data_IF_876942622225
#
_entry.id   IF_876942622225
#
_cell.length_a   1.000
_cell.length_b   1.000
_cell.length_c   1.000
_cell.angle_alpha   90.00
_cell.angle_beta   90.00
_cell.angle_gamma   90.00
#
_symmetry.space_group_name_H-M   'P 1'
#
loop_
_entity.id
_entity.type
_entity.pdbx_description
1 polymer ?
#
# COMPACT_ATOMS: atom_id res chain seq x y z
N UNK A 1 74.68 73.67 -30.40
CA UNK A 1 73.22 73.42 -31.42
C UNK A 1 72.97 72.16 -31.04
N UNK A 2 73.31 71.14 -30.50
CA UNK A 2 72.36 69.47 -29.51
C UNK A 2 72.32 69.56 -28.45
N UNK A 3 72.33 70.42 -27.56
CA UNK A 3 72.08 70.42 -26.18
C UNK A 3 70.91 71.02 -25.64
N UNK A 4 70.49 72.23 -26.58
CA UNK A 4 68.37 73.12 -26.89
C UNK A 4 67.78 71.93 -26.79
N UNK A 5 67.92 71.13 -27.53
CA UNK A 5 66.83 70.47 -28.18
C UNK A 5 66.00 69.25 -27.48
N UNK A 6 67.05 68.83 -26.28
CA UNK A 6 66.79 67.88 -25.38
C UNK A 6 66.14 68.70 -23.90
N UNK A 7 66.40 69.95 -23.56
CA UNK A 7 65.61 70.38 -23.36
C UNK A 7 63.98 70.79 -22.88
N UNK A 8 63.83 71.15 -24.26
CA UNK A 8 62.50 71.78 -25.01
C UNK A 8 61.17 70.38 -24.88
N UNK A 9 62.39 69.10 -25.47
CA UNK A 9 61.43 67.63 -25.09
C UNK A 9 61.36 67.09 -24.11
N UNK A 10 62.16 67.77 -23.11
CA UNK A 10 61.80 67.34 -21.64
C UNK A 10 60.39 68.03 -21.06
N UNK A 11 60.25 69.33 -21.30
CA UNK A 11 59.43 70.38 -21.30
C UNK A 11 58.43 70.29 -21.49
N UNK A 12 58.31 70.10 -22.82
CA UNK A 12 57.01 69.39 -23.55
C UNK A 12 56.01 68.32 -23.40
N UNK A 13 57.00 67.33 -22.68
CA UNK A 13 56.80 66.09 -21.63
C UNK A 13 56.41 65.89 -20.66
N UNK A 14 56.88 67.16 -19.78
CA UNK A 14 56.41 67.00 -18.48
C UNK A 14 54.50 68.35 -18.38
N UNK A 15 54.56 69.28 -19.59
CA UNK A 15 53.59 69.50 -19.63
C UNK A 15 52.45 69.42 -20.30
N UNK A 16 52.33 67.73 -21.37
CA UNK A 16 51.74 66.83 -21.51
C UNK A 16 51.56 65.86 -20.42
N UNK A 17 52.20 65.38 -19.67
CA UNK A 17 51.62 64.75 -18.79
C UNK A 17 51.16 65.52 -17.23
N UNK A 18 51.25 66.65 -17.09
CA UNK A 18 50.66 67.64 -15.99
C UNK A 18 49.09 67.83 -16.94
N UNK A 19 48.81 68.46 -17.77
CA UNK A 19 47.33 68.57 -18.40
C UNK A 19 46.50 67.24 -18.49
N UNK A 20 47.19 66.07 -18.64
CA UNK A 20 46.91 64.99 -18.28
C UNK A 20 46.51 64.44 -16.76
N UNK A 21 46.91 64.72 -15.90
CA UNK A 21 46.92 64.69 -14.51
C UNK A 21 45.74 65.59 -14.11
N UNK A 22 45.99 66.90 -14.72
CA UNK A 22 45.01 68.03 -14.02
C UNK A 22 43.64 67.57 -14.94
N UNK A 23 43.22 67.26 -16.18
CA UNK A 23 42.47 66.43 -16.63
C UNK A 23 41.73 65.80 -15.94
N UNK A 24 42.75 64.63 -15.52
CA UNK A 24 42.02 63.56 -14.76
C UNK A 24 41.66 64.01 -13.39
N UNK A 25 42.11 65.24 -12.87
CA UNK A 25 41.44 65.37 -11.39
C UNK A 25 39.87 65.80 -11.61
N UNK A 26 40.23 67.22 -12.84
CA UNK A 26 38.78 68.20 -13.85
C UNK A 26 38.02 66.71 -13.52
N UNK A 27 38.02 65.66 -14.53
CA UNK A 27 36.73 64.58 -15.20
C UNK A 27 36.03 63.78 -13.83
N UNK A 28 37.34 63.48 -12.39
CA UNK A 28 36.17 63.09 -11.43
C UNK A 28 35.73 63.61 -10.65
N UNK A 29 36.32 65.16 -10.72
CA UNK A 29 35.05 66.30 -10.28
C UNK A 29 34.04 66.68 -10.57
N UNK A 30 33.76 66.57 -11.94
CA UNK A 30 32.52 66.60 -12.77
C UNK A 30 31.89 65.76 -13.24
N UNK A 31 32.54 64.17 -13.44
CA UNK A 31 31.49 62.99 -13.48
C UNK A 31 32.25 62.53 -12.28
N UNK A 32 31.46 62.18 -11.04
CA UNK A 32 31.87 61.62 -9.78
C UNK A 32 30.96 59.76 -10.75
N UNK A 33 31.85 59.01 -10.29
CA UNK A 33 31.36 57.50 -10.79
C UNK A 33 30.43 57.07 -9.50
N UNK A 34 29.08 56.97 -10.46
CA UNK A 34 28.08 56.21 -9.93
C UNK A 34 28.30 55.63 -8.52
N UNK A 35 27.65 55.63 -7.35
CA UNK A 35 27.97 55.49 -6.00
C UNK A 35 27.92 53.81 -6.62
N UNK A 36 28.64 52.95 -6.71
CA UNK A 36 28.41 51.84 -6.28
C UNK A 36 28.26 51.57 -5.23
N UNK A 37 26.89 51.25 -4.23
CA UNK A 37 26.16 50.63 -3.31
C UNK A 37 27.07 49.23 -3.57
N UNK A 38 27.87 49.28 -2.25
CA UNK A 38 28.43 47.81 -2.06
C UNK A 38 27.89 47.15 -1.80
N UNK A 39 27.41 46.01 -2.65
CA UNK A 39 26.58 44.99 -2.33
C UNK A 39 27.29 43.86 -0.88
N UNK A 40 27.14 44.35 0.41
CA UNK A 40 27.53 43.45 1.17
C UNK A 40 26.29 42.46 1.37
N UNK A 41 25.75 41.71 0.43
CA UNK A 41 25.27 40.90 1.41
C UNK A 41 25.78 40.22 2.17
N UNK A 42 25.81 40.86 3.88
CA UNK A 42 25.08 39.93 4.58
C UNK A 42 23.83 38.71 4.18
N UNK A 43 24.12 37.93 3.33
CA UNK A 43 22.93 36.66 3.65
C UNK A 43 22.35 36.86 5.35
N UNK A 44 20.73 37.21 5.07
CA UNK A 44 20.52 36.78 6.24
C UNK A 44 20.66 35.24 6.22
N UNK A 45 20.85 34.75 7.41
CA UNK A 45 20.97 33.62 7.90
C UNK A 45 19.86 32.58 7.27
N UNK A 46 19.71 31.77 5.98
CA UNK A 46 19.09 31.55 5.35
C UNK A 46 18.57 30.62 5.79
N UNK A 47 17.51 30.41 7.10
CA UNK A 47 16.63 29.78 7.84
C UNK A 47 16.54 28.29 7.13
N UNK A 48 17.54 27.29 7.19
CA UNK A 48 17.59 25.88 6.62
C UNK A 48 16.92 25.02 7.31
N UNK A 49 15.42 24.73 6.57
CA UNK A 49 14.92 23.57 7.11
C UNK A 49 15.42 22.12 7.03
N UNK A 50 16.00 21.82 7.63
CA UNK A 50 16.16 20.26 7.85
C UNK A 50 15.30 19.24 7.17
N UNK A 51 15.48 18.42 6.97
CA UNK A 51 14.33 17.00 6.34
C UNK A 51 15.16 15.70 6.75
N UNK A 52 15.35 15.01 7.49
CA UNK A 52 15.66 13.32 7.95
C UNK A 52 14.25 12.42 7.85
N UNK A 53 14.78 11.51 7.00
CA UNK A 53 13.96 10.24 6.81
C UNK A 53 14.37 9.28 8.69
N UNK A 54 13.10 8.80 9.07
CA UNK A 54 13.24 8.15 10.17
C UNK A 54 13.22 6.77 9.55
N UNK A 55 11.50 5.76 9.20
CA UNK A 55 11.48 4.93 8.58
C UNK A 55 10.34 5.30 7.05
N UNK A 56 10.86 4.18 6.69
CA UNK A 56 9.32 4.11 5.72
C UNK A 56 9.27 2.66 5.04
N UNK A 57 7.74 2.37 4.74
CA UNK A 57 7.23 1.10 4.05
C UNK A 57 6.55 1.22 2.96
N UNK A 58 7.35 0.07 1.64
CA UNK A 58 6.84 0.13 0.27
C UNK A 58 5.56 -1.10 0.07
N UNK A 59 4.77 -0.06 0.00
CA UNK A 59 3.43 -1.09 -0.61
C UNK A 59 3.65 -0.92 -2.00
N UNK A 60 3.40 -2.72 -2.27
CA UNK A 60 3.23 -2.74 -4.07
C UNK A 60 1.70 -4.30 -3.99
N UNK A 61 0.40 -3.31 -3.66
CA UNK A 61 -0.25 -4.56 -3.85
C UNK A 61 -0.82 -4.48 -5.36
N UNK A 62 -1.59 -5.70 -5.19
CA UNK A 62 -1.47 -6.33 -6.56
C UNK A 62 -2.73 -5.89 -7.04
N UNK A 63 -3.75 -5.57 -6.61
CA UNK A 63 -5.41 -4.86 -6.83
C UNK A 63 -5.15 -3.37 -6.66
N UNK A 64 -4.04 -2.60 -6.18
CA UNK A 64 -3.95 -0.81 -6.38
C UNK A 64 -3.40 -0.74 -7.99
N UNK A 65 -3.69 0.17 -8.55
CA UNK A 65 -2.81 0.53 -10.03
C UNK A 65 -2.01 1.19 -9.55
N UNK A 66 -0.68 1.31 -8.54
CA UNK A 66 0.14 2.36 -8.54
C UNK A 66 1.13 1.69 -7.14
N UNK A 67 2.56 1.43 -7.23
CA UNK A 67 3.35 1.24 -5.85
C UNK A 67 2.93 2.83 -5.15
N UNK A 68 3.23 2.54 -3.61
CA UNK A 68 3.40 3.70 -2.65
C UNK A 68 4.43 3.75 -1.67
N UNK A 69 4.33 4.77 -1.29
CA UNK A 69 5.21 4.82 -0.01
C UNK A 69 4.57 4.97 0.91
N UNK A 70 4.93 4.70 2.33
CA UNK A 70 4.53 5.56 3.29
C UNK A 70 5.81 5.82 4.61
N UNK A 71 5.74 6.98 4.34
CA UNK A 71 7.22 7.37 4.82
C UNK A 71 7.34 8.29 6.35
N UNK A 72 8.27 8.06 7.07
CA UNK A 72 8.05 9.03 8.64
C UNK A 72 9.18 9.64 8.17
N UNK A 73 8.80 11.28 8.13
CA UNK A 73 10.15 12.35 7.85
C UNK A 73 10.21 13.00 9.35
N UNK A 74 10.97 13.50 9.58
CA UNK A 74 11.44 14.76 10.54
C UNK A 74 11.35 16.13 10.00
N UNK A 75 10.90 16.94 10.00
CA UNK A 75 11.30 18.46 10.19
C UNK A 75 12.41 19.51 11.36
N UNK A 76 13.00 19.68 11.01
CA UNK A 76 13.88 20.77 12.02
C UNK A 76 14.09 21.81 11.32
N UNK A 77 13.96 22.81 12.12
CA UNK A 77 15.11 24.18 11.62
C UNK A 77 14.86 25.12 13.24
N UNK A 78 15.68 26.34 13.37
CA UNK A 78 15.95 27.04 14.13
C UNK A 78 15.18 28.21 14.14
N UNK A 79 13.80 28.31 13.82
CA UNK A 79 13.13 29.50 13.53
C UNK A 79 10.96 27.88 13.36
N UNK A 80 10.24 28.85 13.66
CA UNK A 80 8.82 28.27 13.33
C UNK A 80 8.94 27.55 11.87
N UNK A 81 8.63 26.68 11.60
CA UNK A 81 8.89 25.76 10.17
C UNK A 81 7.52 26.23 9.35
N UNK A 82 7.59 26.75 8.25
CA UNK A 82 6.37 27.08 7.13
C UNK A 82 7.31 26.25 6.20
N UNK A 83 5.96 24.97 6.12
CA UNK A 83 6.33 24.44 4.92
C UNK A 83 5.02 23.81 4.85
N UNK A 84 4.60 23.06 3.64
CA UNK A 84 3.24 22.65 3.38
C UNK A 84 3.78 21.10 2.38
N UNK A 85 2.80 20.13 2.18
CA UNK A 85 2.54 19.34 1.84
C UNK A 85 2.97 19.31 -0.34
N UNK A 86 2.77 20.64 0.17
CA UNK A 86 3.01 21.55 -1.88
C UNK A 86 4.48 21.28 -1.85
N UNK A 87 5.25 21.31 -0.87
CA UNK A 87 6.97 21.81 -1.17
C UNK A 87 7.95 20.41 -1.48
N UNK A 88 7.00 19.50 -0.89
CA UNK A 88 7.85 18.39 -1.58
C UNK A 88 7.33 17.54 -2.99
N UNK A 89 7.92 17.13 -3.41
CA UNK A 89 7.88 16.42 -5.18
C UNK A 89 8.81 15.28 -5.21
N UNK A 90 8.45 13.95 -5.79
CA UNK A 90 9.07 12.90 -6.48
C UNK A 90 9.99 13.20 -7.29
N UNK A 91 10.98 12.47 -7.72
CA UNK A 91 11.59 12.22 -8.89
C UNK A 91 11.26 12.67 -10.31
N UNK A 92 9.66 12.36 -10.45
CA UNK A 92 9.03 11.38 -10.92
C UNK A 92 7.47 12.96 -11.48
N UNK A 93 8.27 14.19 -10.71
CA UNK A 93 7.54 15.69 -10.54
C UNK A 93 5.76 15.27 -10.19
N UNK A 94 5.84 14.10 -8.99
CA UNK A 94 4.48 14.32 -8.26
C UNK A 94 4.68 15.28 -7.01
N UNK A 95 3.71 16.49 -6.74
CA UNK A 95 3.57 16.66 -5.33
C UNK A 95 2.57 16.04 -4.59
N UNK A 96 3.40 15.90 -3.58
CA UNK A 96 2.51 15.59 -2.04
C UNK A 96 1.10 15.69 -1.90
N UNK A 97 0.92 17.24 -2.34
CA UNK A 97 -0.38 17.74 -2.08
C UNK A 97 -1.51 17.34 -3.10
N UNK A 98 -1.30 16.30 -4.41
CA UNK A 98 -1.77 16.32 -5.29
C UNK A 98 -1.62 14.49 -5.81
N UNK A 99 -2.24 14.32 -4.60
CA UNK A 99 -2.62 12.74 -4.33
C UNK A 99 -3.35 12.07 -4.34
N UNK A 100 -4.96 13.43 -3.93
CA UNK A 100 -6.24 12.75 -3.85
C UNK A 100 -7.06 11.64 -4.44
N UNK A 101 -6.87 11.33 -6.31
CA UNK A 101 -6.94 10.63 -7.05
C UNK A 101 -6.64 8.65 -6.40
N UNK A 102 -5.11 8.77 -5.60
CA UNK A 102 -4.63 7.53 -5.57
C UNK A 102 -5.19 7.55 -3.75
N UNK A 103 -5.43 8.20 -2.90
CA UNK A 103 -5.95 7.81 -1.62
C UNK A 103 -7.64 7.32 -2.20
N UNK A 104 -8.44 8.40 -2.90
CA UNK A 104 -9.78 7.65 -3.35
C UNK A 104 -10.01 6.54 -3.59
N UNK A 105 -8.82 5.83 -5.08
CA UNK A 105 -8.29 4.48 -5.07
C UNK A 105 -8.30 3.65 -4.16
N UNK A 106 -7.47 4.14 -2.88
CA UNK A 106 -7.13 2.89 -1.65
C UNK A 106 -8.80 3.05 -1.27
N UNK A 107 -9.49 4.00 -1.11
CA UNK A 107 -10.56 4.02 0.08
C UNK A 107 -11.44 3.21 -1.01
N UNK A 108 -11.61 2.84 -1.72
CA UNK A 108 -12.99 2.14 -2.59
C UNK A 108 -12.41 0.93 -2.69
N UNK A 109 -11.04 0.91 -2.32
CA UNK A 109 -10.87 -1.11 -2.25
C UNK A 109 -10.66 -1.15 -0.70
N UNK A 110 -11.39 0.02 0.25
CA UNK A 110 -11.37 -0.34 1.36
C UNK A 110 -9.87 -0.43 2.58
N UNK A 111 -9.08 0.47 1.49
CA UNK A 111 -7.97 0.53 2.39
C UNK A 111 -7.56 2.21 3.39
N UNK A 112 -7.33 2.04 4.29
CA UNK A 112 -7.30 3.21 4.75
C UNK A 112 -5.79 3.93 5.11
N UNK A 113 -5.51 4.94 5.00
CA UNK A 113 -4.19 5.42 5.53
C UNK A 113 -4.55 5.85 6.78
N UNK A 114 -5.46 6.11 7.06
CA UNK A 114 -4.80 6.37 8.53
C UNK A 114 -4.94 5.52 9.13
N UNK A 115 -4.77 3.89 9.39
CA UNK A 115 -4.81 2.75 9.99
C UNK A 115 -2.56 3.26 10.15
N UNK A 116 -1.68 3.77 9.19
CA UNK A 116 -0.83 4.40 9.36
C UNK A 116 -0.55 5.52 9.42
N UNK A 117 -2.00 6.37 10.33
CA UNK A 117 -1.67 7.51 10.57
C UNK A 117 -1.21 8.41 9.52
N UNK A 118 -1.32 8.60 8.36
CA UNK A 118 -1.24 9.42 7.41
C UNK A 118 -1.39 11.21 7.93
N UNK A 119 0.10 11.83 7.67
CA UNK A 119 -0.50 12.97 7.93
C UNK A 119 -1.29 14.23 6.77
N UNK A 120 -2.08 14.61 6.57
CA UNK A 120 -2.82 15.15 4.87
C UNK A 120 -2.14 16.83 5.04
N UNK A 121 -1.62 17.35 6.29
CA UNK A 121 -1.79 18.66 7.03
C UNK A 121 -0.19 18.50 7.49
N UNK A 122 0.94 19.61 7.47
CA UNK A 122 2.18 19.40 8.53
C UNK A 122 1.43 20.61 9.64
N UNK A 123 2.29 19.91 10.52
CA UNK A 123 1.76 20.98 12.03
C UNK A 123 2.27 22.36 11.67
N UNK A 124 1.52 23.39 12.29
CA UNK A 124 1.99 25.13 12.28
C UNK A 124 3.04 25.58 13.36
N UNK A 125 3.93 26.08 13.02
CA UNK A 125 4.36 27.13 14.30
C UNK A 125 4.78 26.21 15.10
N UNK A 126 5.50 24.99 14.41
CA UNK A 126 6.65 24.24 15.27
C UNK A 126 7.60 24.36 14.80
N UNK A 127 8.60 24.01 15.22
CA UNK A 127 10.40 24.39 14.85
C UNK A 127 10.63 22.85 15.14
N UNK A 128 10.06 21.90 15.39
CA UNK A 128 10.47 20.32 15.30
C UNK A 128 9.48 19.50 15.23
N UNK A 129 9.24 18.57 14.05
CA UNK A 129 7.94 17.60 14.12
C UNK A 129 7.88 16.42 12.94
N UNK A 130 7.97 15.15 13.54
CA UNK A 130 7.74 14.10 12.56
C UNK A 130 6.43 13.79 11.88
N UNK A 131 6.28 13.57 10.93
CA UNK A 131 4.71 13.31 9.86
C UNK A 131 4.77 12.13 8.64
N UNK A 132 4.19 11.44 8.59
CA UNK A 132 3.98 10.52 8.00
C UNK A 132 3.57 10.55 6.53
N UNK A 133 4.19 10.91 5.68
CA UNK A 133 3.97 11.04 4.56
C UNK A 133 3.76 10.15 3.54
N UNK A 134 2.45 10.29 2.67
CA UNK A 134 2.25 9.31 1.65
C UNK A 134 2.70 9.69 0.34
N UNK A 135 3.38 9.23 -0.33
CA UNK A 135 4.06 9.31 -1.82
C UNK A 135 3.58 8.02 -2.53
N UNK A 136 2.75 8.11 -3.71
CA UNK A 136 2.37 7.46 -4.56
C UNK A 136 3.93 7.39 -5.62
N UNK A 137 3.92 6.22 -6.63
CA UNK A 137 4.69 6.33 -7.20
C UNK A 137 4.31 6.44 -9.06
N UNK A 138 4.47 6.91 -9.71
CA UNK A 138 3.70 6.68 -10.77
C UNK A 138 4.02 5.60 -12.38
N UNK A 139 5.85 4.99 -11.77
CA UNK A 139 6.47 4.02 -12.19
C UNK A 139 6.42 3.11 -11.77
N UNK A 140 5.43 1.62 -12.23
CA UNK A 140 5.26 0.49 -11.28
C UNK A 140 6.63 0.18 -11.52
N UNK A 141 7.59 0.29 -12.36
CA UNK A 141 8.61 -0.55 -12.60
C UNK A 141 9.96 -0.01 -12.06
N UNK A 142 9.82 1.24 -11.28
CA UNK A 142 10.43 2.10 -10.39
C UNK A 142 11.29 1.31 -9.75
N UNK A 143 12.69 1.34 -9.34
CA UNK A 143 13.48 0.28 -8.78
C UNK A 143 13.76 1.26 -7.74
N UNK A 144 13.57 3.01 -7.66
CA UNK A 144 13.79 3.93 -6.53
C UNK A 144 13.34 4.99 -6.70
N UNK A 145 12.58 5.98 -5.92
CA UNK A 145 12.38 7.21 -6.01
C UNK A 145 12.77 8.19 -5.07
N UNK A 146 13.23 9.56 -5.78
CA UNK A 146 14.30 10.84 -4.39
C UNK A 146 12.78 11.42 -4.34
N UNK A 147 12.39 11.87 -2.85
CA UNK A 147 11.72 12.95 -2.26
C UNK A 147 12.29 14.30 -2.19
N UNK A 148 12.28 15.38 -2.92
CA UNK A 148 12.67 16.42 -2.55
C UNK A 148 12.09 17.54 -1.85
N UNK A 149 12.76 18.45 -1.47
CA UNK A 149 12.24 19.91 -0.63
C UNK A 149 11.96 20.84 -1.29
N UNK A 150 11.25 21.75 -1.94
CA UNK A 150 11.75 22.83 -2.36
C UNK A 150 12.41 23.82 -1.71
N UNK A 151 11.90 24.10 0.15
CA UNK A 151 12.71 25.02 -0.09
C UNK A 151 14.13 24.85 0.73
N UNK A 152 14.43 23.46 0.75
CA UNK A 152 16.00 23.24 0.89
C UNK A 152 16.58 22.12 -0.03
N UNK A 153 17.24 22.91 -1.44
CA UNK A 153 17.48 21.98 -2.52
C UNK A 153 18.61 20.91 -2.18
N UNK A 154 19.07 21.11 -0.89
CA UNK A 154 19.96 19.55 -0.33
C UNK A 154 19.66 18.88 -0.40
N UNK A 155 18.32 18.72 0.30
CA UNK A 155 17.16 17.95 0.46
C UNK A 155 17.10 16.53 -0.02
N UNK A 156 17.28 15.42 -0.28
CA UNK A 156 16.92 14.74 -1.07
C UNK A 156 16.96 13.39 -0.17
N UNK A 157 15.63 12.56 -0.14
CA UNK A 157 15.34 11.65 0.63
C UNK A 157 14.97 10.28 -0.72
N UNK A 158 16.26 9.44 -0.76
CA UNK A 158 15.81 8.52 -1.05
C UNK A 158 15.79 7.32 -0.74
N UNK A 159 14.68 6.39 -1.92
CA UNK A 159 13.88 4.97 -1.20
C UNK A 159 13.89 3.98 -1.96
N UNK A 160 14.26 2.80 -1.72
CA UNK A 160 14.94 2.00 -2.44
C UNK A 160 12.73 1.06 -2.74
N UNK A 161 12.76 0.49 -3.95
CA UNK A 161 11.86 0.07 -4.25
C UNK A 161 11.48 -1.67 -4.51
N UNK A 162 13.01 -1.89 -4.78
CA UNK A 162 13.59 -2.95 -4.68
C UNK A 162 12.57 -4.30 -3.98
N UNK A 163 12.25 -3.48 -2.53
CA UNK A 163 11.82 -4.49 -1.54
C UNK A 163 10.79 -4.29 -1.25
N UNK A 164 9.42 -4.52 -1.05
CA UNK A 164 7.95 -3.76 -0.86
C UNK A 164 7.05 -4.91 0.33
N UNK A 165 7.69 -4.31 1.62
CA UNK A 165 6.92 -4.84 2.93
C UNK A 165 5.99 -4.21 3.54
N UNK A 166 5.27 -3.71 3.13
CA UNK A 166 3.72 -3.13 3.30
C UNK A 166 2.91 -4.24 2.36
N UNK A 167 1.88 -4.57 3.59
CA UNK A 167 0.73 -5.60 3.49
C UNK A 167 -0.56 -4.47 3.37
N UNK A 168 -1.84 -5.38 2.72
CA UNK A 168 -2.87 -4.80 3.28
C UNK A 168 -3.39 -4.72 4.10
N UNK A 169 -3.55 -5.61 5.24
CA UNK A 169 -3.32 -5.87 6.70
C UNK A 169 -2.86 -4.32 7.31
N UNK A 170 -2.03 -4.13 6.75
CA UNK A 170 -1.55 -2.49 7.33
C UNK A 170 -2.24 -1.22 7.58
N UNK A 171 -2.87 -1.48 6.22
CA UNK A 171 -3.93 -0.22 5.23
C UNK A 171 -5.63 -0.55 6.60
N UNK A 172 -5.75 -1.78 7.11
CA UNK A 172 -7.09 -1.86 8.15
C UNK A 172 -7.84 -2.41 6.72
N UNK A 173 -7.06 -3.58 6.06
CA UNK A 173 -7.93 -4.55 5.03
C UNK A 173 -7.92 -5.24 6.25
N UNK A 174 -9.23 -6.11 6.45
CA UNK A 174 -9.71 -7.10 7.20
C UNK A 174 -10.30 -8.09 5.94
N UNK A 175 -10.05 -9.00 5.82
CA UNK A 175 -10.09 -9.88 5.14
C UNK A 175 -11.56 -10.51 5.52
N UNK A 176 -13.14 -9.98 5.06
CA UNK A 176 -14.20 -11.03 4.90
C UNK A 176 -13.90 -12.16 5.61
N UNK A 177 -14.26 -13.01 7.19
CA UNK A 177 -13.79 -13.76 7.73
C UNK A 177 -14.55 -14.73 7.14
N UNK A 178 -15.60 -14.75 6.34
CA UNK A 178 -16.32 -15.96 5.23
C UNK A 178 -16.09 -15.82 3.67
N UNK A 179 -14.97 -15.16 3.27
CA UNK A 179 -15.04 -15.42 1.70
C UNK A 179 -13.48 -16.23 1.77
N UNK A 180 -13.00 -16.70 1.03
CA UNK A 180 -11.76 -17.58 0.48
C UNK A 180 -11.44 -16.71 -0.94
N UNK A 181 -10.36 -15.97 -1.43
CA UNK A 181 -10.17 -15.80 -2.78
C UNK A 181 -8.79 -15.58 -3.42
N UNK A 182 -7.81 -16.25 -4.03
CA UNK A 182 -6.69 -15.91 -4.94
C UNK A 182 -6.77 -14.86 -5.70
N UNK A 183 -8.05 -14.12 -6.05
CA UNK A 183 -8.61 -12.98 -6.56
C UNK A 183 -8.05 -13.60 -8.06
N UNK A 184 -7.39 -14.66 -8.64
CA UNK A 184 -7.56 -14.62 -9.44
C UNK A 184 -8.06 -15.73 -10.12
N UNK A 185 -8.67 -17.06 -9.66
CA UNK A 185 -8.96 -18.42 -10.10
C UNK A 185 -10.27 -18.19 -8.99
N UNK A 186 -10.68 -18.29 -8.00
CA UNK A 186 -11.78 -18.57 -7.35
C UNK A 186 -12.25 -17.09 -6.72
N UNK A 187 -13.59 -17.65 -5.83
CA UNK A 187 -14.16 -16.67 -4.85
C UNK A 187 -15.13 -17.70 -3.61
N UNK A 188 -14.69 -18.48 -2.77
CA UNK A 188 -15.31 -18.81 -2.16
C UNK A 188 -16.13 -18.42 -0.81
N UNK A 189 -17.51 -18.35 -0.57
CA UNK A 189 -17.94 -17.88 0.65
C UNK A 189 -18.80 -18.57 1.54
N UNK A 190 -18.67 -18.67 2.42
CA UNK A 190 -19.64 -19.57 3.70
C UNK A 190 -20.50 -18.65 3.96
N UNK A 191 -21.63 -18.53 3.66
CA UNK A 191 -22.64 -18.39 3.43
C UNK A 191 -23.73 -18.60 5.32
N UNK A 192 -23.28 -19.89 5.68
CA UNK A 192 -23.94 -20.19 6.71
C UNK A 192 -23.65 -22.02 6.99
N UNK A 193 -24.39 -22.30 8.18
CA UNK A 193 -24.01 -23.71 8.62
C UNK A 193 -25.57 -23.73 9.40
N UNK A 194 -25.81 -25.01 9.06
CA UNK A 194 -27.09 -25.64 9.50
C UNK A 194 -26.84 -26.96 10.03
N UNK A 195 -28.34 -27.68 11.07
CA UNK A 195 -28.29 -28.41 11.33
C UNK A 195 -29.49 -29.36 10.04
N UNK A 196 -29.08 -30.52 9.92
CA UNK A 196 -30.01 -31.03 8.29
C UNK A 196 -30.33 -32.70 9.15
N UNK A 197 -30.12 -33.02 10.23
CA UNK A 197 -30.11 -34.52 10.90
C UNK A 197 -31.47 -34.93 10.44
N UNK A 198 -32.88 -34.59 10.80
CA UNK A 198 -33.92 -34.45 10.36
C UNK A 198 -34.17 -34.90 8.65
N UNK A 199 -33.27 -34.57 8.29
CA UNK A 199 -33.22 -34.48 6.47
C UNK A 199 -33.17 -36.31 6.16
N UNK A 200 -33.54 -36.92 5.34
CA UNK A 200 -33.17 -38.44 4.67
C UNK A 200 -32.27 -38.13 3.54
N UNK A 201 -30.98 -39.11 3.95
CA UNK A 201 -30.47 -39.18 3.40
C UNK A 201 -29.93 -40.22 2.20
N UNK A 202 -29.89 -40.08 0.84
CA UNK A 202 -29.43 -41.03 -0.26
C UNK A 202 -28.47 -41.51 -0.74
N UNK A 203 -27.60 -42.67 -0.61
CA UNK A 203 -26.31 -42.70 -1.16
C UNK A 203 -26.80 -43.67 -2.49
N UNK A 204 -25.86 -43.18 -3.51
CA UNK A 204 -25.59 -43.82 -5.25
C UNK A 204 -24.83 -44.92 -4.88
N UNK A 205 -25.56 -46.16 -5.25
CA UNK A 205 -23.88 -47.16 -5.28
C UNK A 205 -23.68 -47.17 -6.20
N UNK A 206 -22.44 -47.80 -6.46
CA UNK A 206 -21.50 -47.86 -8.04
C UNK A 206 -22.43 -49.01 -8.88
N UNK A 207 -23.32 -49.65 -8.68
CA UNK A 207 -24.41 -50.22 -9.14
C UNK A 207 -24.94 -49.48 -9.79
N UNK A 208 -25.77 -48.17 -9.42
CA UNK A 208 -26.73 -47.12 -9.70
C UNK A 208 -27.68 -47.49 -9.27
N UNK A 209 -28.18 -48.57 -7.82
CA UNK A 209 -29.08 -48.38 -7.02
C UNK A 209 -29.12 -47.24 -5.37
N UNK A 210 -30.37 -47.08 -5.47
CA UNK A 210 -30.14 -45.66 -4.42
C UNK A 210 -31.00 -46.22 -3.07
N UNK A 211 -30.17 -46.17 -2.05
CA UNK A 211 -30.54 -46.30 -0.92
C UNK A 211 -30.28 -45.59 0.59
N UNK A 212 -31.56 -45.64 1.49
CA UNK A 212 -31.26 -44.60 2.21
C UNK A 212 -30.19 -44.78 3.26
N UNK A 213 -29.45 -43.97 3.41
CA UNK A 213 -28.04 -44.01 4.44
C UNK A 213 -28.43 -44.17 5.70
N UNK A 214 -27.88 -45.44 6.28
CA UNK A 214 -28.42 -45.55 7.84
C UNK A 214 -27.20 -44.65 9.13
N UNK A 215 -27.72 -43.99 9.79
CA UNK A 215 -26.86 -43.55 10.81
C UNK A 215 -27.36 -43.60 12.09
N UNK A 216 -25.92 -43.34 13.12
CA UNK A 216 -26.00 -43.95 14.49
C UNK A 216 -27.09 -43.06 15.01
N UNK A 217 -27.66 -42.80 16.24
CA UNK A 217 -28.69 -42.16 16.94
C UNK A 217 -28.24 -40.79 17.21
N UNK A 218 -26.61 -41.15 17.40
CA UNK A 218 -26.13 -40.21 17.92
C UNK A 218 -25.43 -39.21 17.00
N UNK A 219 -25.55 -39.22 15.43
CA UNK A 219 -25.19 -38.89 14.64
C UNK A 219 -25.86 -37.26 14.73
N UNK A 220 -25.04 -36.24 14.27
CA UNK A 220 -25.78 -35.47 13.62
C UNK A 220 -25.12 -34.97 11.76
N UNK A 221 -26.08 -34.46 11.47
CA UNK A 221 -25.61 -34.28 9.86
C UNK A 221 -25.63 -32.65 9.83
N UNK A 222 -24.71 -32.06 9.32
CA UNK A 222 -24.39 -30.43 9.27
C UNK A 222 -24.16 -30.28 8.16
N UNK A 223 -24.57 -29.22 7.29
CA UNK A 223 -24.44 -28.48 6.09
C UNK A 223 -23.30 -27.15 6.20
N UNK A 224 -22.75 -27.35 5.26
CA UNK A 224 -22.13 -25.90 5.56
C UNK A 224 -22.62 -25.48 3.94
N UNK A 225 -22.88 -24.39 3.72
CA UNK A 225 -23.83 -23.51 2.68
C UNK A 225 -22.29 -22.67 2.33
N UNK A 226 -22.22 -22.71 0.65
CA UNK A 226 -21.02 -22.43 -0.18
C UNK A 226 -21.99 -21.46 -1.02
N UNK A 227 -21.24 -20.07 -1.29
CA UNK A 227 -21.29 -19.52 -2.46
C UNK A 227 -19.74 -19.81 -3.52
N UNK A 228 -19.89 -20.16 -4.97
CA UNK A 228 -18.54 -20.51 -5.17
C UNK A 228 -18.90 -19.73 -6.74
N UNK A 229 -17.56 -19.28 -6.88
CA UNK A 229 -17.53 -18.30 -8.33
C UNK A 229 -16.43 -18.56 -9.06
N UNK A 230 -15.95 -18.68 -10.07
CA UNK A 230 -15.08 -19.12 -11.20
C UNK A 230 -14.45 -17.68 -11.54
N UNK A 231 -13.67 -17.10 -11.39
CA UNK A 231 -13.11 -16.05 -11.70
C UNK A 231 -12.60 -16.05 -13.19
N UNK A 232 -11.51 -17.36 -13.64
CA UNK A 232 -11.04 -17.28 -14.76
C UNK A 232 -11.40 -17.62 -15.75
N UNK A 233 -12.83 -18.33 -15.54
CA UNK A 233 -13.41 -19.12 -16.73
C UNK A 233 -12.89 -20.72 -16.42
N UNK A 234 -11.44 -20.93 -15.40
CA UNK A 234 -11.22 -22.40 -15.10
C UNK A 234 -12.08 -22.69 -14.16
N UNK A 235 -12.33 -24.22 -14.64
CA UNK A 235 -13.62 -25.36 -13.80
C UNK A 235 -12.64 -25.16 -12.54
N UNK A 236 -13.70 -25.27 -11.22
CA UNK A 236 -13.46 -25.20 -9.84
C UNK A 236 -14.00 -26.50 -9.76
N UNK A 237 -13.37 -27.52 -8.53
CA UNK A 237 -14.07 -28.91 -8.30
C UNK A 237 -13.37 -28.79 -6.71
N UNK A 238 -14.77 -29.23 -5.81
CA UNK A 238 -14.03 -29.21 -4.14
C UNK A 238 -13.69 -30.75 -4.51
N UNK A 239 -12.27 -31.17 -4.17
CA UNK A 239 -12.13 -32.17 -4.24
C UNK A 239 -11.90 -33.04 -2.78
N UNK A 240 -11.69 -32.67 -1.69
CA UNK A 240 -11.73 -32.32 0.02
C UNK A 240 -12.60 -31.71 0.42
N UNK A 241 -13.41 -31.81 1.74
CA UNK A 241 -13.73 -30.79 2.93
C UNK A 241 -13.59 -31.90 3.87
N UNK A 242 -13.31 -30.88 5.04
CA UNK A 242 -13.13 -31.92 6.55
C UNK A 242 -13.95 -30.54 7.22
N UNK A 243 -14.75 -30.63 8.60
CA UNK A 243 -14.88 -30.41 9.89
C UNK A 243 -14.50 -30.57 11.02
N UNK A 244 -13.29 -30.08 12.13
CA UNK A 244 -13.12 -30.78 13.29
C UNK A 244 -13.57 -29.76 14.15
N UNK A 245 -14.55 -30.40 15.09
CA UNK A 245 -14.48 -29.81 16.58
C UNK A 245 -13.60 -30.21 17.33
N UNK A 246 -12.51 -28.98 17.78
CA UNK A 246 -11.68 -29.05 18.59
C UNK A 246 -11.33 -29.41 19.81
N UNK A 247 -12.40 -29.05 20.98
CA UNK A 247 -12.88 -29.59 21.64
C UNK A 247 -13.04 -31.47 22.05
N UNK A 248 -13.63 -31.77 21.15
CA UNK A 248 -14.29 -33.49 21.05
C UNK A 248 -12.75 -33.77 20.41
N UNK A 249 -12.10 -33.23 20.00
CA UNK A 249 -10.62 -33.67 18.70
C UNK A 249 -11.87 -34.91 18.03
N UNK A 250 -12.99 -34.61 17.28
CA UNK A 250 -13.07 -35.16 16.07
C UNK A 250 -13.20 -34.43 15.07
N UNK A 251 -12.76 -35.14 13.87
CA UNK A 251 -12.21 -34.68 12.58
C UNK A 251 -13.84 -35.48 11.74
N UNK A 252 -14.56 -34.86 11.31
CA UNK A 252 -15.19 -35.42 9.44
C UNK A 252 -14.98 -35.14 8.74
N UNK A 253 -15.08 -35.81 7.60
CA UNK A 253 -15.05 -35.73 6.09
C UNK A 253 -16.09 -35.34 5.76
N UNK A 254 -16.29 -34.35 4.18
CA UNK A 254 -17.75 -34.36 3.55
C UNK A 254 -17.75 -35.97 3.27
N UNK A 255 -19.34 -35.39 2.95
CA UNK A 255 -20.12 -36.89 2.62
C UNK A 255 -19.63 -36.14 0.58
N UNK A 256 -19.63 -38.01 0.28
CA UNK A 256 -19.54 -38.31 -0.96
C UNK A 256 -20.24 -37.85 -2.11
N UNK A 257 -19.89 -37.28 -3.68
CA UNK A 257 -21.08 -36.92 -4.38
C UNK A 257 -22.22 -37.88 -4.46
N UNK A 258 -21.87 -39.39 -4.33
CA UNK A 258 -23.01 -40.17 -4.24
C UNK A 258 -23.65 -40.14 -3.23
N UNK A 259 -23.87 -39.20 -2.16
CA UNK A 259 -24.55 -39.08 -1.04
C UNK A 259 -25.38 -37.92 -1.08
N UNK A 260 -26.49 -37.57 -1.21
CA UNK A 260 -27.58 -36.43 -1.61
C UNK A 260 -28.43 -36.46 -0.20
N UNK A 261 -28.76 -35.18 0.28
CA UNK A 261 -29.47 -34.39 1.28
C UNK A 261 -30.62 -34.15 0.56
N UNK A 262 -31.51 -34.87 1.18
CA UNK A 262 -33.55 -34.05 0.78
C UNK A 262 -33.37 -32.75 0.47
N UNK A 263 -33.98 -32.04 -0.51
CA UNK A 263 -33.79 -30.38 -0.78
C UNK A 263 -32.99 -29.77 -0.60
N UNK A 264 -31.43 -30.56 -0.42
CA UNK A 264 -30.28 -29.78 -0.28
C UNK A 264 -29.20 -29.87 -2.21
N UNK A 265 -28.62 -29.93 -2.47
CA UNK A 265 -27.40 -29.63 -3.30
C UNK A 265 -25.88 -29.74 -2.89
N UNK A 266 -25.56 -30.44 -3.34
CA UNK A 266 -24.75 -31.74 -2.79
C UNK A 266 -23.21 -30.59 -3.35
N UNK A 267 -22.30 -30.13 -3.05
CA UNK A 267 -21.22 -29.41 -3.84
C UNK A 267 -19.59 -30.39 -4.00
N UNK A 268 -19.92 -31.48 -3.01
CA UNK A 268 -18.91 -31.89 -3.35
C UNK A 268 -18.69 -32.90 -5.02
N UNK A 269 -17.35 -32.53 -5.33
CA UNK A 269 -16.98 -33.22 -6.73
C UNK A 269 -17.92 -32.80 -7.90
N UNK A 270 -18.41 -31.52 -7.72
CA UNK A 270 -18.99 -30.87 -9.09
C UNK A 270 -18.24 -29.98 -9.71
N UNK A 271 -18.06 -29.88 -11.04
CA UNK A 271 -17.04 -28.67 -11.81
C UNK A 271 -18.08 -27.71 -11.59
N UNK A 272 -17.47 -26.45 -11.55
CA UNK A 272 -17.88 -24.89 -11.47
C UNK A 272 -17.35 -24.29 -12.34
N UNK A 273 -18.07 -23.68 -13.72
CA UNK A 273 -17.08 -22.82 -14.32
C UNK A 273 -17.71 -21.47 -14.15
N UNK A 274 -18.76 -20.99 -13.75
CA UNK A 274 -19.20 -19.57 -13.15
C UNK A 274 -19.48 -19.88 -11.75
N UNK A 275 -20.86 -19.46 -11.59
CA UNK A 275 -21.26 -19.05 -10.25
C UNK A 275 -22.11 -20.76 -9.95
N UNK A 276 -21.80 -20.25 -8.21
CA UNK A 276 -23.20 -21.63 -7.75
C UNK A 276 -23.53 -21.37 -6.71
N UNK A 277 -24.24 -21.95 -5.98
CA UNK A 277 -24.48 -22.15 -4.68
C UNK A 277 -24.95 -23.58 -3.99
N UNK A 278 -24.31 -23.88 -2.75
CA UNK A 278 -25.24 -25.48 -2.56
C UNK A 278 -24.25 -25.52 -1.49
N UNK A 279 -23.81 -26.55 -0.81
CA UNK A 279 -23.93 -27.48 0.83
C UNK A 279 -22.56 -28.52 0.66
N UNK A 280 -21.97 -28.41 1.50
CA UNK A 280 -21.22 -29.54 1.76
C UNK A 280 -21.56 -30.07 3.51
N UNK A 281 -21.86 -31.58 3.20
CA UNK A 281 -22.32 -32.51 4.50
C UNK A 281 -21.44 -33.31 5.18
N UNK A 282 -21.67 -33.23 6.40
CA UNK A 282 -20.43 -33.57 7.18
C UNK A 282 -21.45 -34.40 8.40
N UNK A 283 -21.14 -35.47 9.02
CA UNK A 283 -21.68 -36.57 10.22
C UNK A 283 -20.99 -36.33 11.50
N UNK A 284 -21.29 -35.71 12.22
CA UNK A 284 -20.36 -35.52 13.39
C UNK A 284 -21.21 -36.09 15.02
N UNK A 285 -20.37 -36.63 15.73
CA UNK A 285 -20.68 -37.69 16.57
C UNK A 285 -20.59 -36.89 18.17
N UNK A 286 -21.43 -36.10 18.90
CA UNK A 286 -21.47 -35.37 19.78
C UNK A 286 -22.84 -35.22 20.47
N UNK A 287 -23.05 -35.04 22.01
CA UNK A 287 -24.12 -34.33 22.27
C UNK A 287 -24.98 -33.02 21.83
N UNK A 288 -23.74 -32.16 22.27
CA UNK A 288 -24.03 -30.86 22.22
C UNK A 288 -23.29 -30.02 20.96
N UNK A 289 -23.44 -29.94 19.68
CA UNK A 289 -23.07 -29.43 18.94
C UNK A 289 -23.60 -27.49 19.13
N UNK A 290 -22.54 -26.75 19.43
CA UNK A 290 -22.41 -25.63 18.89
C UNK A 290 -21.90 -25.30 17.23
N UNK A 291 -22.53 -24.95 16.08
CA UNK A 291 -22.48 -24.83 14.70
C UNK A 291 -21.37 -24.04 14.66
N UNK A 292 -19.99 -23.97 14.32
CA UNK A 292 -19.37 -22.77 13.61
C UNK A 292 -18.63 -22.08 14.98
N UNK A 293 -18.35 -22.25 15.95
CA UNK A 293 -17.70 -21.66 17.18
C UNK A 293 -16.34 -21.31 17.23
N UNK A 294 -15.59 -20.77 18.24
CA UNK A 294 -13.89 -20.62 17.91
C UNK A 294 -13.73 -22.20 18.50
N UNK A 295 -14.08 -22.98 18.61
CA UNK A 295 -13.83 -24.10 18.82
C UNK A 295 -14.09 -25.35 17.65
N UNK A 296 -14.29 -24.63 16.46
CA UNK A 296 -14.63 -25.46 15.05
C UNK A 296 -14.00 -24.74 14.34
N UNK A 297 -13.51 -25.71 13.35
CA UNK A 297 -12.08 -25.35 12.04
C UNK A 297 -13.09 -26.14 10.61
N UNK A 298 -13.39 -25.62 9.91
CA UNK A 298 -13.42 -25.93 8.55
C UNK A 298 -12.90 -25.92 7.41
N UNK A 299 -12.27 -27.22 6.47
CA UNK A 299 -11.52 -27.09 5.64
C UNK A 299 -11.77 -27.15 4.55
N UNK A 300 -11.22 -26.76 3.26
CA UNK A 300 -11.93 -27.02 2.57
C UNK A 300 -10.53 -27.43 1.16
N UNK A 301 -10.30 -28.44 0.13
CA UNK A 301 -9.34 -28.35 -0.35
C UNK A 301 -9.99 -28.60 -2.00
N UNK A 302 -9.70 -27.87 -2.95
CA UNK A 302 -10.09 -27.53 -3.99
C UNK A 302 -8.94 -28.58 -5.06
N UNK A 303 -9.47 -29.06 -6.52
CA UNK A 303 -8.70 -30.06 -7.33
C UNK A 303 -7.41 -29.19 -7.96
N UNK A 304 -6.50 -29.47 -7.49
CA UNK A 304 -5.20 -28.91 -8.55
C UNK A 304 -4.40 -27.97 -7.74
N UNK A 305 -5.17 -27.90 -6.38
CA UNK A 305 -4.63 -27.00 -5.38
C UNK A 305 -3.84 -27.89 -4.12
N UNK A 306 -2.61 -28.15 -3.60
CA UNK A 306 -2.20 -28.97 -2.88
C UNK A 306 -2.36 -28.56 -1.39
N UNK A 307 -2.94 -27.35 -1.52
CA UNK A 307 -3.03 -26.23 0.15
C UNK A 307 -4.16 -26.86 0.86
N UNK A 308 -4.82 -26.84 2.06
CA UNK A 308 -5.92 -26.86 2.44
C UNK A 308 -6.26 -25.21 3.23
N UNK A 309 -7.60 -24.74 1.88
CA UNK A 309 -7.83 -23.70 2.55
C UNK A 309 -8.82 -23.62 3.88
N UNK A 310 -8.52 -23.01 4.69
CA UNK A 310 -9.12 -23.00 6.54
C UNK A 310 -9.60 -21.77 7.10
N UNK A 311 -10.81 -22.11 7.20
CA UNK A 311 -11.78 -21.36 7.98
C UNK A 311 -11.65 -21.79 9.68
N UNK A 312 -11.26 -20.54 10.06
CA UNK A 312 -11.29 -20.88 11.96
C UNK A 312 -12.09 -19.23 12.27
N UNK A 313 -13.03 -19.02 12.97
CA UNK A 313 -13.06 -18.12 13.61
C UNK A 313 -12.15 -17.80 14.90
N UNK A 314 -11.47 -16.43 14.54
CA UNK A 314 -10.38 -15.97 15.44
C UNK A 314 -11.40 -15.12 16.63
N UNK A 315 -10.96 -14.63 17.44
CA UNK A 315 -11.16 -13.94 18.81
C UNK A 315 -11.02 -12.25 18.33
#
# INVERSE_FOLDING_TARGET
MKHERKIYGVISVLTLVLLLVVGSMVYRTLFPEPNNPNPNPNPEPKTEIQVTLDNYTVYKLNDVSFPFIIARIELSSDELIDAALSDFYTSEQLNLNQTLSQQEELSDLGYSLDEQRVDFELPKESNLYAVNVFIPIRNKDAQSVTLYFAKNTKTALSFDLSFANGTKEMLGYKPDEHVFTDDATYRIEVVSFADVTGYTVMNTLANGEVVEASFPSTARIFAVRLMIESLSSQMIQIESARYTLLNDNQTSYAFEKSMQVEEYVNLMQEEITGFTSGYVFFDLYANDIVLFDQNSKFELKLLHLDQWITLTLND
#
